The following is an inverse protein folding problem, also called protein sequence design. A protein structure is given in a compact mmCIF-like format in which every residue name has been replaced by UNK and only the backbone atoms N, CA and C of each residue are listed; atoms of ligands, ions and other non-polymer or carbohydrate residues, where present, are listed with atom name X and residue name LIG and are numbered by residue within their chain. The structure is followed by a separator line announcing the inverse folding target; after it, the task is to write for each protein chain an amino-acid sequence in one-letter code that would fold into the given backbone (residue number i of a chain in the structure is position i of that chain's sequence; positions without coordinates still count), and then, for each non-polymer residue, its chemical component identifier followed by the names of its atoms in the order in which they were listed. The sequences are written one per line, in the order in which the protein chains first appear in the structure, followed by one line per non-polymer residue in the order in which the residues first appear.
data_IF_554017376154
#
_entry.id   IF_554017376154
#
_cell.length_a   1.000
_cell.length_b   1.000
_cell.length_c   1.000
_cell.angle_alpha   90.00
_cell.angle_beta   90.00
_cell.angle_gamma   90.00
#
_symmetry.space_group_name_H-M   'P 1'
#
loop_
_entity.id
_entity.type
_entity.pdbx_description
1 polymer ?
#
# COMPACT_ATOMS: atom_id res chain seq x y z
N UNK A 1 56.47 -26.67 -9.24
CA UNK A 1 55.57 -27.87 -8.34
C UNK A 1 54.27 -27.13 -8.80
N UNK A 2 53.44 -28.40 -9.95
CA UNK A 2 51.64 -27.64 -9.50
C UNK A 2 51.34 -26.70 -10.52
N UNK A 3 50.38 -26.77 -11.24
CA UNK A 3 49.63 -26.23 -11.59
C UNK A 3 48.03 -26.31 -11.32
N UNK A 4 46.80 -25.66 -11.45
CA UNK A 4 45.72 -26.08 -11.05
C UNK A 4 44.47 -24.54 -11.03
N UNK A 5 43.95 -24.20 -11.24
CA UNK A 5 42.72 -24.09 -12.03
C UNK A 5 41.62 -24.19 -11.50
N UNK A 6 40.74 -23.61 -12.15
CA UNK A 6 39.12 -23.10 -12.13
C UNK A 6 38.70 -21.87 -10.96
N UNK A 7 37.79 -20.79 -11.31
CA UNK A 7 36.48 -20.66 -12.29
C UNK A 7 35.27 -21.68 -11.17
N UNK A 8 34.05 -21.36 -11.11
CA UNK A 8 33.67 -19.78 -11.54
C UNK A 8 33.62 -18.96 -10.20
N UNK A 9 32.99 -18.06 -9.96
CA UNK A 9 31.80 -17.40 -10.60
C UNK A 9 32.16 -15.67 -10.16
N UNK A 10 31.31 -14.84 -10.83
CA UNK A 10 29.94 -14.69 -11.36
C UNK A 10 28.98 -14.13 -10.45
N UNK A 11 29.18 -13.22 -9.01
CA UNK A 11 28.16 -12.77 -7.95
C UNK A 11 26.86 -12.14 -9.11
N UNK A 12 25.74 -12.80 -8.76
CA UNK A 12 24.38 -12.14 -9.23
C UNK A 12 24.02 -10.81 -9.15
N UNK A 13 23.35 -9.81 -10.08
CA UNK A 13 22.51 -8.93 -9.96
C UNK A 13 21.27 -9.11 -9.09
N UNK A 14 21.06 -8.60 -8.37
CA UNK A 14 19.77 -8.24 -7.46
C UNK A 14 19.27 -6.99 -7.71
N UNK A 15 18.25 -7.00 -8.98
CA UNK A 15 17.83 -5.91 -9.38
C UNK A 15 16.20 -6.65 -8.03
N UNK A 16 16.06 -6.13 -6.85
CA UNK A 16 14.86 -6.63 -6.38
C UNK A 16 14.80 -6.38 -4.60
N UNK A 17 14.82 -4.47 -4.77
CA UNK A 17 14.02 -4.39 -3.30
C UNK A 17 13.11 -3.04 -3.75
N UNK A 18 12.27 -3.17 -4.75
CA UNK A 18 10.91 -2.49 -5.04
C UNK A 18 9.83 -2.85 -4.37
N UNK A 19 9.67 -3.12 -2.80
CA UNK A 19 8.44 -3.39 -2.12
C UNK A 19 8.66 -3.03 -0.89
N UNK A 20 9.48 -2.20 -0.06
CA UNK A 20 9.56 -1.77 1.31
C UNK A 20 9.33 -0.43 1.76
N UNK A 21 9.74 0.40 0.58
CA UNK A 21 9.43 1.98 0.84
C UNK A 21 8.41 2.54 1.15
N UNK A 22 6.53 1.70 -0.14
CA UNK A 22 5.65 1.93 0.61
C UNK A 22 4.65 2.30 1.77
N UNK A 23 5.44 1.04 2.61
CA UNK A 23 4.94 0.61 3.90
C UNK A 23 4.82 1.85 5.27
N UNK A 24 6.00 2.47 5.00
CA UNK A 24 6.46 4.24 6.14
C UNK A 24 5.60 4.61 5.72
N UNK A 25 5.26 4.99 4.82
CA UNK A 25 4.18 6.30 4.13
C UNK A 25 2.80 5.47 4.11
N UNK A 26 2.71 5.06 3.65
CA UNK A 26 1.45 4.33 3.69
C UNK A 26 0.58 4.56 4.87
N UNK A 27 1.35 3.77 6.07
CA UNK A 27 1.20 3.83 7.20
C UNK A 27 1.11 5.15 7.70
N UNK A 28 1.77 5.99 7.44
CA UNK A 28 1.99 7.65 8.04
C UNK A 28 0.58 8.11 7.37
N UNK A 29 -0.01 8.50 6.51
CA UNK A 29 -1.19 8.82 5.86
C UNK A 29 -2.15 8.09 6.49
N UNK A 30 -2.16 7.08 6.47
CA UNK A 30 -3.52 6.41 7.08
C UNK A 30 -3.71 7.14 8.61
N UNK A 31 -2.94 6.95 9.22
CA UNK A 31 -2.63 7.81 10.86
C UNK A 31 -3.44 8.65 10.92
N UNK A 32 -2.42 9.49 10.02
CA UNK A 32 -2.64 11.20 10.05
C UNK A 32 -3.85 11.73 9.35
N UNK A 33 -4.76 10.89 8.15
CA UNK A 33 -6.25 11.38 7.87
C UNK A 33 -7.10 10.29 7.65
N UNK A 34 -7.00 8.74 7.06
CA UNK A 34 -7.88 7.85 7.22
C UNK A 34 -8.56 7.10 8.42
N UNK A 35 -7.64 7.01 9.74
CA UNK A 35 -7.56 6.44 10.78
C UNK A 35 -8.94 7.20 11.63
N UNK A 36 -9.05 8.46 11.41
CA UNK A 36 -10.39 9.54 12.65
C UNK A 36 -11.72 8.33 12.04
N UNK A 37 -11.51 8.22 11.01
CA UNK A 37 -13.04 7.10 10.08
C UNK A 37 -12.83 5.77 10.49
N UNK A 38 -11.79 5.36 10.16
CA UNK A 38 -11.85 3.71 9.34
C UNK A 38 -11.44 3.22 10.63
N UNK A 39 -10.85 3.79 11.94
CA UNK A 39 -11.41 3.10 13.19
C UNK A 39 -12.20 2.45 13.61
N UNK A 40 -13.27 3.06 13.11
CA UNK A 40 -14.48 3.05 13.71
C UNK A 40 -15.88 2.73 12.97
N UNK A 41 -15.77 3.18 11.47
CA UNK A 41 -16.77 3.38 10.76
C UNK A 41 -16.16 2.20 9.12
N UNK A 42 -17.30 1.89 8.68
CA UNK A 42 -16.98 0.73 7.62
C UNK A 42 -16.66 1.48 6.55
N UNK A 43 -15.52 0.69 5.66
CA UNK A 43 -15.32 -0.42 5.89
C UNK A 43 -13.85 -0.12 6.90
N UNK A 44 -13.76 -0.78 8.10
CA UNK A 44 -13.17 -1.11 8.93
C UNK A 44 -11.60 -1.22 8.81
N UNK A 45 -10.94 -0.93 9.46
CA UNK A 45 -9.51 -1.47 9.45
C UNK A 45 -8.96 -3.10 9.87
N UNK A 46 -9.05 -3.82 8.77
CA UNK A 46 -8.78 -5.58 9.14
C UNK A 46 -10.19 -6.10 9.21
N UNK A 47 -11.32 -5.66 8.76
CA UNK A 47 -12.40 -6.14 8.30
C UNK A 47 -12.37 -6.64 7.37
N UNK A 48 -12.01 -8.29 7.49
CA UNK A 48 -12.04 -9.18 6.33
C UNK A 48 -13.20 -8.99 5.20
N UNK A 49 -14.34 -8.91 6.08
CA UNK A 49 -15.61 -9.54 5.50
C UNK A 49 -16.32 -8.26 4.79
N UNK A 50 -15.73 -6.76 4.98
CA UNK A 50 -16.32 -5.48 4.31
C UNK A 50 -15.14 -5.10 3.16
N UNK A 51 -13.66 -5.81 3.60
CA UNK A 51 -12.68 -5.47 2.13
C UNK A 51 -12.67 -6.45 1.59
N UNK A 52 -12.49 -7.85 1.59
CA UNK A 52 -12.84 -9.10 0.41
C UNK A 52 -13.97 -8.62 -0.71
N UNK A 53 -14.70 -7.87 -0.73
CA UNK A 53 -15.22 -7.59 -2.24
C UNK A 53 -14.34 -6.57 -2.77
N UNK A 54 -14.45 -5.50 -1.68
CA UNK A 54 -13.17 -4.09 -2.14
C UNK A 54 -12.14 -4.57 -2.83
N UNK A 55 -11.22 -5.25 -2.21
CA UNK A 55 -10.06 -5.57 -2.76
C UNK A 55 -9.86 -6.51 -3.93
N UNK A 56 -11.42 -7.19 -4.38
CA UNK A 56 -11.58 -7.80 -5.90
C UNK A 56 -11.74 -7.01 -7.00
N UNK A 57 -11.46 -5.50 -6.38
CA UNK A 57 -11.82 -4.50 -7.53
C UNK A 57 -10.09 -3.59 -8.13
N UNK A 58 -9.21 -4.27 -7.45
CA UNK A 58 -7.97 -3.84 -7.53
C UNK A 58 -7.81 -1.88 -6.86
N UNK A 59 -6.16 -2.13 -6.89
CA UNK A 59 -5.63 -0.78 -5.63
C UNK A 59 -6.18 0.20 -6.25
N UNK A 60 -6.02 0.29 -8.28
CA UNK A 60 -6.00 1.48 -8.38
C UNK A 60 -7.78 2.18 -8.80
N UNK A 61 -8.63 1.26 -8.51
CA UNK A 61 -9.92 1.06 -8.57
C UNK A 61 -10.72 1.67 -7.32
N UNK A 62 -9.74 1.63 -6.17
CA UNK A 62 -10.05 2.03 -4.96
C UNK A 62 -9.72 3.33 -5.01
N UNK A 63 -7.87 3.60 -5.40
CA UNK A 63 -7.49 4.64 -5.57
C UNK A 63 -7.96 5.94 -6.05
N UNK A 64 -9.11 5.13 -6.90
CA UNK A 64 -9.40 6.48 -7.56
C UNK A 64 -10.76 6.78 -7.28
N UNK A 65 -11.45 6.14 -6.38
CA UNK A 65 -12.51 6.34 -5.54
C UNK A 65 -12.27 7.41 -3.97
N UNK A 66 -10.58 6.80 -3.74
CA UNK A 66 -10.11 7.68 -2.51
C UNK A 66 -10.10 8.97 -2.77
N UNK A 67 -9.48 9.18 -4.05
CA UNK A 67 -9.19 10.41 -4.65
C UNK A 67 -10.35 11.13 -5.14
N UNK A 68 -11.31 10.78 -5.58
CA UNK A 68 -12.44 11.53 -6.22
C UNK A 68 -13.56 11.52 -4.95
N UNK A 69 -13.35 10.77 -3.72
CA UNK A 69 -13.86 11.03 -2.31
C UNK A 69 -15.62 10.46 -2.79
N UNK A 70 -16.34 10.02 -1.96
CA UNK A 70 -17.61 8.93 -2.08
C UNK A 70 -18.21 8.89 -0.62
N UNK A 71 -19.60 9.69 -0.65
CA UNK A 71 -20.62 9.64 0.04
C UNK A 71 -20.02 10.30 1.65
N UNK A 72 -19.88 9.75 2.52
CA UNK A 72 -18.92 10.22 3.64
C UNK A 72 -17.82 10.54 3.74
N UNK A 73 -16.91 9.68 2.72
CA UNK A 73 -15.40 10.14 2.50
C UNK A 73 -15.41 11.11 1.78
N UNK A 74 -14.85 11.98 1.96
CA UNK A 74 -14.31 13.40 1.28
C UNK A 74 -13.19 12.94 0.54
N UNK A 75 -13.24 14.19 -0.71
CA UNK A 75 -11.97 14.30 -1.72
C UNK A 75 -10.58 13.84 -1.05
N UNK A 76 -10.03 12.83 -1.50
CA UNK A 76 -8.41 12.48 -1.12
C UNK A 76 -8.45 11.70 0.10
N UNK A 77 -9.57 11.31 0.61
CA UNK A 77 -10.32 10.84 2.14
C UNK A 77 -9.76 11.84 3.49
N UNK A 78 -9.79 13.27 2.57
CA UNK A 78 -9.25 14.30 4.34
C UNK A 78 -7.62 14.74 4.00
N UNK A 79 -6.90 13.57 3.13
CA UNK A 79 -5.30 13.92 2.58
C UNK A 79 -5.08 15.15 1.85
N UNK A 80 -6.01 16.09 1.98
CA UNK A 80 -5.77 16.90 0.87
C UNK A 80 -4.05 17.66 -0.26
N UNK A 81 -3.40 17.74 1.22
CA UNK A 81 -2.08 17.86 1.30
C UNK A 81 -0.76 16.54 0.32
N UNK A 82 -1.60 15.49 0.65
CA UNK A 82 -1.32 13.81 0.24
C UNK A 82 -1.14 13.92 -1.26
N UNK A 83 -0.18 13.73 -1.97
CA UNK A 83 -0.13 13.06 -3.80
C UNK A 83 -0.84 11.65 -3.37
N UNK A 84 -1.27 11.65 -4.87
CA UNK A 84 -1.92 10.66 -5.09
C UNK A 84 -0.99 9.28 -4.82
N UNK A 85 0.06 9.39 -5.09
CA UNK A 85 1.21 7.94 -4.87
C UNK A 85 0.94 7.49 -2.98
N UNK A 86 0.83 9.19 -2.72
CA UNK A 86 0.74 8.51 -0.86
C UNK A 86 -0.35 8.00 -0.71
N UNK A 87 -1.97 8.44 -0.97
CA UNK A 87 -3.14 8.03 -0.93
C UNK A 87 -3.22 6.52 -1.58
N UNK A 88 -2.04 5.85 -2.82
CA UNK A 88 -2.18 4.93 -2.81
C UNK A 88 -1.66 3.85 -2.15
N UNK A 89 -0.55 4.47 -1.12
CA UNK A 89 0.42 3.31 -0.47
C UNK A 89 -0.45 3.70 0.84
N UNK A 90 -1.59 4.87 1.43
CA UNK A 90 -2.55 4.43 2.13
C UNK A 90 -3.46 3.62 2.33
N UNK A 91 -4.03 3.20 1.02
CA UNK A 91 -4.91 1.94 0.42
C UNK A 91 -4.43 0.65 0.30
N UNK A 92 -3.33 0.68 0.00
CA UNK A 92 -2.87 -0.50 -0.08
C UNK A 92 -2.15 -1.30 1.10
N UNK A 93 -1.84 -0.42 2.30
CA UNK A 93 -1.93 -0.60 4.09
C UNK A 93 -2.99 -1.03 4.62
N UNK A 94 -4.34 -0.06 3.82
CA UNK A 94 -5.41 -0.64 4.74
C UNK A 94 -6.12 -2.03 3.98
N UNK A 95 -5.81 -2.18 2.32
CA UNK A 95 -5.89 -3.50 2.18
C UNK A 95 -4.98 -5.24 2.82
N UNK A 96 -4.15 -4.47 2.87
CA UNK A 96 -2.93 -5.42 3.62
C UNK A 96 -3.43 -5.89 4.75
N UNK A 97 -3.28 -4.71 6.10
CA UNK A 97 -4.10 -5.30 7.29
C UNK A 97 -5.94 -5.93 7.52
N UNK A 98 -6.22 -6.07 6.14
CA UNK A 98 -7.52 -7.12 5.96
C UNK A 98 -7.19 -8.29 4.95
N UNK A 99 -5.92 -8.47 4.80
CA UNK A 99 -5.64 -10.03 4.12
C UNK A 99 -5.63 -11.03 5.61
#
# INVERSE_FOLDING_TARGET
MKLGLAVVAGMAVLFGSGQIAAAADGKAVYDKSCGGCHNAMAPKLGDKAAWGPLAKKGTDALVASVVKGKGAMPPKGGAASSSDADIKAAVEYMVRQAK
#
